data_IF_115960487497
#
_entry.id   IF_115960487497
#
_cell.length_a   1.000
_cell.length_b   1.000
_cell.length_c   1.000
_cell.angle_alpha   90.00
_cell.angle_beta   90.00
_cell.angle_gamma   90.00
#
_symmetry.space_group_name_H-M   'P 1'
#
loop_
_entity.id
_entity.type
_entity.pdbx_description
1 polymer ?
#
# COMPACT_ATOMS: atom_id res chain seq x y z
N UNK A 1 11.15 -5.49 -30.60
CA UNK A 1 9.79 -6.14 -30.43
C UNK A 1 9.93 -5.91 -28.86
N UNK A 2 9.59 -5.16 -28.20
CA UNK A 2 9.31 -4.85 -26.39
C UNK A 2 8.07 -5.93 -26.01
N UNK A 3 8.34 -7.11 -25.24
CA UNK A 3 7.70 -7.86 -25.01
C UNK A 3 7.03 -7.43 -24.16
N UNK A 4 5.68 -7.64 -24.09
CA UNK A 4 4.80 -6.66 -23.08
C UNK A 4 5.14 -7.55 -21.61
N UNK A 5 4.93 -6.39 -20.93
CA UNK A 5 5.17 -7.02 -19.23
C UNK A 5 4.14 -8.61 -19.00
N UNK A 6 3.99 -8.73 -18.76
CA UNK A 6 2.97 -10.41 -17.92
C UNK A 6 1.77 -9.28 -17.37
N UNK A 7 0.90 -9.75 -17.67
CA UNK A 7 -0.71 -9.33 -16.50
C UNK A 7 -0.31 -9.85 -15.01
N UNK A 8 -0.81 -9.58 -14.02
CA UNK A 8 -0.14 -10.01 -12.36
C UNK A 8 -1.14 -9.68 -11.87
N UNK A 9 -1.63 -10.44 -11.14
CA UNK A 9 -2.67 -10.84 -10.67
C UNK A 9 -2.47 -11.38 -8.97
N UNK A 10 -3.31 -11.58 -8.48
CA UNK A 10 -2.80 -12.18 -6.80
C UNK A 10 -2.40 -13.64 -7.41
N UNK A 11 -3.53 -14.62 -8.40
CA UNK A 11 -3.38 -16.17 -8.27
C UNK A 11 -1.03 -16.45 -8.94
N UNK A 12 -0.83 -15.12 -9.26
CA UNK A 12 0.31 -15.47 -9.79
C UNK A 12 1.17 -15.22 -8.30
N UNK A 13 0.82 -14.91 -7.27
CA UNK A 13 1.56 -14.79 -6.12
C UNK A 13 2.14 -16.25 -5.32
N UNK A 14 2.93 -16.27 -4.75
CA UNK A 14 2.80 -17.58 -4.21
C UNK A 14 1.86 -17.72 -2.89
N UNK A 15 1.17 -18.57 -3.09
CA UNK A 15 -0.08 -18.93 -2.12
C UNK A 15 0.01 -20.04 -0.83
N UNK A 16 -0.14 -19.31 0.64
CA UNK A 16 0.40 -20.04 1.51
C UNK A 16 -1.21 -20.91 1.97
N UNK A 17 -0.99 -21.89 2.23
CA UNK A 17 -2.25 -22.63 2.66
C UNK A 17 -1.91 -23.60 4.22
N UNK A 18 -2.72 -22.95 5.58
CA UNK A 18 -2.48 -23.36 6.69
C UNK A 18 -3.12 -24.91 6.30
N UNK A 19 -2.57 -25.93 6.49
CA UNK A 19 -3.39 -27.13 7.35
C UNK A 19 -3.45 -27.53 8.95
N UNK A 20 -2.91 -27.02 9.58
CA UNK A 20 -2.87 -26.81 11.12
C UNK A 20 -2.54 -25.56 11.55
N UNK A 21 -3.72 -25.41 12.86
CA UNK A 21 -3.67 -24.38 13.94
C UNK A 21 -3.22 -24.42 15.15
N UNK A 22 -2.29 -23.75 15.80
CA UNK A 22 -2.02 -24.42 17.35
C UNK A 22 -1.69 -22.78 18.09
N UNK A 23 -2.65 -22.72 19.06
CA UNK A 23 -2.36 -21.76 19.63
C UNK A 23 -1.37 -22.41 20.78
N UNK A 24 0.47 -21.61 20.91
CA UNK A 24 1.02 -21.40 21.68
C UNK A 24 1.27 -20.48 22.96
N UNK A 25 2.54 -20.24 24.04
CA UNK A 25 2.56 -19.42 24.70
C UNK A 25 3.19 -17.98 23.63
N UNK A 26 3.45 -18.63 22.98
CA UNK A 26 4.38 -17.23 21.82
C UNK A 26 3.28 -16.92 21.06
N UNK A 27 2.07 -16.84 21.02
CA UNK A 27 0.90 -16.81 19.76
C UNK A 27 0.43 -17.94 18.80
N UNK A 28 -0.21 -17.50 18.10
CA UNK A 28 -0.70 -18.39 17.00
C UNK A 28 0.32 -19.17 16.10
N UNK A 29 0.13 -20.55 15.97
CA UNK A 29 1.11 -20.96 14.76
C UNK A 29 0.03 -21.48 13.56
N UNK A 30 0.37 -21.00 12.49
CA UNK A 30 0.13 -21.38 11.27
C UNK A 30 1.04 -22.54 10.80
N UNK A 31 0.99 -23.87 10.67
CA UNK A 31 1.93 -24.82 9.51
C UNK A 31 1.07 -24.95 8.23
N UNK A 32 1.84 -25.16 7.11
CA UNK A 32 0.82 -25.12 5.87
C UNK A 32 2.03 -25.13 4.86
N UNK A 33 1.74 -25.15 3.74
CA UNK A 33 2.84 -25.06 2.70
C UNK A 33 2.51 -24.14 1.49
N UNK A 34 3.81 -23.78 1.03
CA UNK A 34 3.54 -22.63 -0.29
C UNK A 34 3.03 -23.43 -1.39
N UNK A 35 2.16 -22.94 -2.67
CA UNK A 35 2.27 -23.37 -3.96
C UNK A 35 3.83 -23.41 -4.60
N UNK A 36 4.39 -22.59 -4.42
CA UNK A 36 5.30 -21.89 -5.29
C UNK A 36 6.02 -20.71 -3.95
N UNK A 37 7.67 -21.31 -4.06
CA UNK A 37 8.93 -20.25 -3.09
C UNK A 37 9.26 -18.93 -3.64
N UNK A 38 8.93 -18.63 -4.70
CA UNK A 38 9.54 -17.88 -5.42
C UNK A 38 9.29 -16.32 -5.09
N UNK A 39 9.43 -15.47 -4.19
CA UNK A 39 9.35 -14.02 -3.55
C UNK A 39 8.87 -14.63 -2.22
N UNK A 40 9.14 -15.62 -1.59
CA UNK A 40 8.53 -15.69 -0.45
C UNK A 40 10.03 -15.37 0.28
N UNK A 41 9.18 -14.44 1.62
CA UNK A 41 10.66 -14.09 2.18
C UNK A 41 10.41 -14.21 3.57
N UNK A 42 11.05 -13.78 4.56
CA UNK A 42 11.26 -13.97 6.04
C UNK A 42 9.79 -13.28 6.96
N UNK A 43 9.60 -12.16 6.73
CA UNK A 43 8.48 -11.37 6.84
C UNK A 43 7.46 -10.82 5.72
N UNK A 44 6.23 -11.19 5.40
CA UNK A 44 5.69 -10.30 4.48
C UNK A 44 4.18 -10.59 4.76
N UNK A 45 3.34 -10.19 3.93
CA UNK A 45 1.63 -10.02 4.10
C UNK A 45 1.33 -11.69 3.34
N UNK A 46 0.28 -12.34 3.77
CA UNK A 46 -0.86 -12.76 3.67
C UNK A 46 -1.92 -11.85 3.40
N UNK A 47 -2.25 -11.85 2.24
CA UNK A 47 -3.50 -10.96 1.61
C UNK A 47 -4.63 -11.47 0.63
N UNK A 48 -5.97 -10.87 0.76
CA UNK A 48 -7.43 -10.37 -0.03
C UNK A 48 -7.60 -9.70 0.35
N UNK A 49 -8.75 -9.40 -0.61
CA UNK A 49 -8.85 -7.65 -1.00
C UNK A 49 -9.43 -7.68 0.03
N UNK A 50 -9.99 -8.29 1.38
CA UNK A 50 -10.84 -8.16 2.68
C UNK A 50 -9.97 -8.24 3.46
N UNK A 51 -8.75 -9.07 3.62
CA UNK A 51 -8.23 -9.19 4.83
C UNK A 51 -6.60 -9.18 4.69
N UNK A 52 -5.80 -8.73 5.42
CA UNK A 52 -4.23 -8.82 5.55
C UNK A 52 -3.46 -8.51 6.54
N UNK A 53 -2.77 -9.84 6.61
CA UNK A 53 -2.04 -9.78 7.93
C UNK A 53 -0.71 -10.27 7.58
N UNK A 54 0.04 -9.39 8.53
CA UNK A 54 1.28 -9.40 8.51
C UNK A 54 1.74 -10.44 9.23
N UNK A 55 3.18 -11.13 8.96
CA UNK A 55 3.65 -12.40 9.62
C UNK A 55 4.55 -12.62 9.37
N UNK A 56 5.91 -13.41 10.05
CA UNK A 56 6.83 -14.43 9.56
C UNK A 56 6.87 -15.46 9.80
N UNK A 57 7.37 -16.22 8.60
CA UNK A 57 7.82 -17.28 7.93
C UNK A 57 8.94 -17.79 8.82
N UNK A 58 9.39 -18.71 9.81
CA UNK A 58 10.07 -18.97 10.83
C UNK A 58 11.03 -20.14 10.40
N UNK A 59 9.83 -21.36 9.88
CA UNK A 59 10.17 -22.93 9.56
C UNK A 59 9.87 -22.52 7.93
N UNK A 60 10.92 -23.18 6.92
CA UNK A 60 10.69 -23.10 6.02
C UNK A 60 11.40 -24.00 4.89
N UNK A 61 10.73 -25.33 4.66
CA UNK A 61 11.26 -26.15 4.08
C UNK A 61 11.71 -26.25 2.65
N UNK A 62 12.76 -25.76 1.51
CA UNK A 62 12.52 -25.95 0.26
C UNK A 62 11.97 -26.70 -0.45
N UNK A 63 12.36 -28.34 -0.05
CA UNK A 63 11.99 -29.23 -0.77
C UNK A 63 10.39 -29.56 -0.85
N UNK A 64 10.18 -30.01 0.32
CA UNK A 64 8.47 -29.96 0.48
C UNK A 64 7.80 -28.58 0.56
N UNK A 65 8.03 -27.41 0.64
CA UNK A 65 7.49 -26.18 0.71
C UNK A 65 6.69 -25.77 1.86
N UNK A 66 6.74 -26.95 2.91
CA UNK A 66 6.39 -27.01 4.27
C UNK A 66 6.59 -25.32 4.94
N UNK A 67 5.97 -24.57 5.68
CA UNK A 67 6.04 -23.39 6.23
C UNK A 67 5.23 -23.71 7.95
N UNK A 68 5.69 -22.44 8.43
CA UNK A 68 5.43 -22.10 9.96
C UNK A 68 5.56 -20.86 9.78
N UNK A 69 3.88 -20.33 9.23
CA UNK A 69 3.64 -18.54 9.64
C UNK A 69 3.13 -18.16 11.17
N UNK A 70 3.54 -17.23 11.04
CA UNK A 70 3.23 -16.53 12.78
C UNK A 70 3.20 -15.08 12.54
N UNK A 71 1.67 -14.62 12.81
CA UNK A 71 0.92 -13.62 12.65
C UNK A 71 1.16 -12.69 13.14
N UNK A 72 1.87 -11.33 13.61
CA UNK A 72 2.25 -10.35 14.54
C UNK A 72 1.07 -9.78 14.93
N UNK A 73 0.05 -10.00 14.19
CA UNK A 73 -1.42 -9.41 15.12
C UNK A 73 -2.53 -9.62 14.19
N UNK A 74 -3.78 -9.74 14.88
CA UNK A 74 -4.74 -9.71 14.16
C UNK A 74 -5.74 -11.30 13.85
N UNK A 75 -6.88 -11.59 13.93
CA UNK A 75 -7.43 -12.67 13.73
C UNK A 75 -7.32 -12.79 12.50
N UNK A 76 -7.25 -14.06 12.31
CA UNK A 76 -6.59 -15.10 10.56
C UNK A 76 -8.06 -15.31 10.31
N UNK A 77 -8.34 -14.90 8.87
CA UNK A 77 -9.52 -15.36 8.38
C UNK A 77 -9.29 -16.66 8.01
N UNK A 78 -10.49 -17.43 7.91
CA UNK A 78 -10.69 -18.84 7.71
C UNK A 78 -10.15 -19.57 6.23
N UNK A 79 -10.04 -18.33 4.86
CA UNK A 79 -9.76 -18.78 3.92
C UNK A 79 -7.96 -18.91 3.77
N UNK A 80 -7.23 -18.52 4.71
CA UNK A 80 -6.17 -19.42 4.97
C UNK A 80 -5.99 -20.71 4.96
N UNK A 81 -6.80 -21.11 5.49
CA UNK A 81 -7.35 -23.18 5.04
C UNK A 81 -7.52 -23.53 4.07
N UNK A 82 -8.28 -22.85 3.30
CA UNK A 82 -8.96 -23.10 1.53
C UNK A 82 -9.70 -21.71 1.24
N UNK A 83 -9.20 -21.06 0.14
CA UNK A 83 -8.39 -21.87 -0.71
C UNK A 83 -6.76 -21.60 -0.30
N UNK A 84 -6.27 -21.06 0.65
CA UNK A 84 -4.89 -20.30 1.14
C UNK A 84 -5.17 -19.04 0.81
N UNK A 85 -4.26 -18.18 0.90
CA UNK A 85 -3.98 -16.88 0.95
C UNK A 85 -2.86 -16.60 -0.09
N UNK A 86 -2.65 -15.41 -0.39
CA UNK A 86 -1.59 -14.84 -1.33
C UNK A 86 -0.25 -14.11 -0.10
N UNK A 87 0.92 -14.51 -1.24
CA UNK A 87 2.16 -13.82 -0.33
C UNK A 87 2.36 -12.73 -0.80
N UNK A 88 2.47 -11.74 -0.58
CA UNK A 88 2.60 -9.93 -1.25
C UNK A 88 4.11 -10.20 -0.84
N UNK A 89 5.23 -9.97 -1.48
CA UNK A 89 6.22 -9.53 -1.19
C UNK A 89 6.34 -7.94 -0.71
N UNK A 90 7.40 -7.98 0.56
CA UNK A 90 7.38 -6.54 1.20
C UNK A 90 8.84 -6.24 0.69
N UNK A 91 8.86 -5.49 -0.16
CA UNK A 91 10.42 -4.60 -0.72
C UNK A 91 10.15 -3.24 0.00
N UNK A 92 9.11 -3.27 1.23
CA UNK A 92 9.08 -2.24 2.39
C UNK A 92 8.24 -1.00 1.54
N UNK A 93 8.18 -0.48 0.17
CA UNK A 93 7.32 0.31 -0.46
C UNK A 93 6.28 -0.11 -0.80
N UNK A 94 5.62 -0.80 -0.66
CA UNK A 94 4.45 -1.11 -1.14
C UNK A 94 3.39 -1.77 0.02
N UNK A 95 2.06 -1.60 0.50
CA UNK A 95 1.38 -2.38 1.22
C UNK A 95 0.19 -2.71 0.74
N UNK A 96 -0.21 -3.94 1.20
CA UNK A 96 -1.66 -4.39 0.49
C UNK A 96 -2.49 -3.33 0.41
N UNK A 97 -2.56 -2.26 1.46
CA UNK A 97 -3.86 -1.42 0.70
C UNK A 97 -3.33 -0.73 -1.00
N UNK A 98 -2.06 -0.72 -0.89
CA UNK A 98 -1.76 -0.33 -2.30
C UNK A 98 -1.95 -0.86 -3.39
N UNK A 99 -2.01 -2.27 -3.46
CA UNK A 99 -2.28 -3.88 -4.23
C UNK A 99 -3.63 -3.45 -4.34
N UNK A 100 -4.47 -3.22 -2.65
CA UNK A 100 -6.10 -3.27 -2.87
C UNK A 100 -6.50 -1.98 -4.01
N UNK A 101 -5.93 -0.57 -4.00
CA UNK A 101 -6.03 0.14 -4.70
C UNK A 101 -6.40 -0.11 -6.24
N UNK A 102 -5.19 -0.47 -6.98
CA UNK A 102 -5.01 -1.20 -8.08
C UNK A 102 -5.99 -2.45 -8.38
N UNK A 103 -6.87 -3.32 -7.25
CA UNK A 103 -7.50 -3.87 -7.89
C UNK A 103 -9.04 -4.51 -7.77
N UNK A 104 -9.43 -3.33 -6.54
CA UNK A 104 -10.61 -3.43 -6.26
C UNK A 104 -11.61 -2.30 -6.71
N UNK A 105 -12.45 -3.22 -7.30
CA UNK A 105 -13.18 -1.96 -8.26
C UNK A 105 -14.66 -1.27 -7.19
N UNK A 106 -14.75 -1.79 -6.03
CA UNK A 106 -15.21 -0.38 -5.38
C UNK A 106 -14.81 0.74 -5.14
N UNK A 107 -13.71 1.39 -5.04
CA UNK A 107 -12.68 1.82 -5.81
C UNK A 107 -13.13 3.28 -6.61
N UNK A 108 -13.74 4.22 -6.69
CA UNK A 108 -13.78 5.39 -7.63
C UNK A 108 -12.94 6.23 -7.80
N UNK A 109 -12.51 6.14 -8.95
CA UNK A 109 -11.27 7.08 -9.36
C UNK A 109 -11.85 8.16 -10.11
N UNK A 110 -11.72 9.23 -9.81
CA UNK A 110 -12.03 10.34 -10.82
C UNK A 110 -10.93 11.48 -11.28
N UNK A 111 -11.10 11.79 -12.83
CA UNK A 111 -9.82 12.65 -13.22
C UNK A 111 -9.89 14.14 -12.48
N UNK A 112 -8.73 14.44 -12.54
CA UNK A 112 -8.55 15.53 -11.93
C UNK A 112 -7.34 16.65 -12.72
N UNK A 113 -7.24 17.77 -13.00
CA UNK A 113 -6.11 18.58 -12.82
C UNK A 113 -5.60 19.05 -11.99
N UNK A 114 -4.22 18.76 -11.81
CA UNK A 114 -3.77 19.52 -10.33
C UNK A 114 -3.33 21.29 -10.52
N UNK A 115 -3.67 21.76 -9.47
CA UNK A 115 -3.66 23.01 -9.29
C UNK A 115 -2.90 23.72 -7.85
N UNK A 116 -1.74 23.99 -8.01
CA UNK A 116 -1.09 24.29 -7.15
C UNK A 116 -1.88 25.20 -5.65
N UNK A 117 -1.89 24.91 -4.13
CA UNK A 117 -2.93 25.49 -3.54
C UNK A 117 -2.23 25.96 -2.39
N UNK A 118 -2.67 26.60 -1.77
CA UNK A 118 -1.83 27.41 -0.55
C UNK A 118 -1.90 26.03 0.54
N UNK A 119 -0.52 26.01 0.99
CA UNK A 119 0.07 25.52 2.21
C UNK A 119 0.11 26.21 3.58
N UNK A 120 -0.17 25.62 4.57
CA UNK A 120 -0.22 25.49 5.76
C UNK A 120 1.18 25.42 6.46
N UNK A 121 2.11 26.14 6.48
CA UNK A 121 3.10 25.80 6.95
C UNK A 121 3.25 26.40 8.47
N UNK A 122 3.70 25.02 8.95
CA UNK A 122 4.48 24.98 10.97
C UNK A 122 5.86 24.58 10.59
N UNK A 123 6.26 25.51 11.70
CA UNK A 123 7.57 25.37 12.23
C UNK A 123 7.91 24.96 13.47
N UNK A 124 8.77 24.05 13.22
CA UNK A 124 8.50 22.83 14.62
C UNK A 124 9.78 23.45 15.65
N UNK A 125 9.92 23.06 16.99
CA UNK A 125 11.11 23.43 17.36
C UNK A 125 12.47 22.92 17.33
N UNK A 126 12.35 22.05 16.54
CA UNK A 126 13.42 21.42 16.15
C UNK A 126 14.31 21.95 14.93
N UNK A 127 13.37 23.29 14.11
CA UNK A 127 13.60 23.87 13.48
C UNK A 127 13.14 23.59 11.62
N UNK A 128 12.42 22.08 11.83
CA UNK A 128 11.90 21.31 10.92
C UNK A 128 10.75 22.33 10.17
N UNK A 129 10.44 22.29 9.06
CA UNK A 129 8.77 22.99 8.70
C UNK A 129 8.22 21.64 7.80
N UNK A 130 7.07 21.96 8.46
CA UNK A 130 6.03 20.76 7.78
C UNK A 130 5.12 21.79 6.99
N UNK A 131 4.76 20.87 5.60
CA UNK A 131 3.66 21.99 4.83
C UNK A 131 3.19 20.51 4.53
N UNK A 132 1.25 21.63 4.87
CA UNK A 132 -0.09 20.52 4.85
C UNK A 132 -0.59 21.37 3.81
N UNK A 133 -1.84 20.77 2.82
CA UNK A 133 -2.29 21.08 2.10
C UNK A 133 -3.84 22.16 2.64
N UNK A 134 -3.55 22.94 1.91
CA UNK A 134 -4.63 23.86 2.31
C UNK A 134 -5.93 23.34 1.75
N UNK A 135 -7.07 23.20 2.07
CA UNK A 135 -8.89 22.65 1.86
C UNK A 135 -9.20 24.45 1.31
N UNK A 136 -9.64 24.79 0.50
CA UNK A 136 -10.55 25.22 -0.01
C UNK A 136 -11.65 26.16 1.07
N UNK A 137 -11.52 25.75 2.07
CA UNK A 137 -12.26 26.14 3.13
C UNK A 137 -11.63 26.59 4.53
N UNK A 138 -10.46 27.11 3.70
CA UNK A 138 -9.70 27.38 5.28
C UNK A 138 -9.16 26.62 6.37
N UNK A 139 -9.17 25.39 6.05
CA UNK A 139 -8.36 24.16 6.96
C UNK A 139 -7.68 23.43 6.38
N UNK A 140 -6.84 22.85 7.44
CA UNK A 140 -5.95 21.77 6.85
C UNK A 140 -6.57 20.57 7.11
N UNK A 141 -6.46 19.55 6.09
CA UNK A 141 -7.13 18.02 6.16
C UNK A 141 -6.40 17.19 7.24
N UNK A 142 -5.26 17.35 7.55
CA UNK A 142 -4.20 16.26 8.46
C UNK A 142 -4.46 16.83 9.96
N UNK A 143 -4.09 18.16 9.80
CA UNK A 143 -4.21 19.03 11.30
C UNK A 143 -5.24 19.32 11.80
N UNK A 144 -6.28 18.83 12.66
CA UNK A 144 -7.43 19.63 13.40
C UNK A 144 -7.03 19.26 15.40
N UNK A 145 -5.53 19.36 15.40
CA UNK A 145 -5.13 19.33 16.44
C UNK A 145 -4.47 21.06 16.96
N UNK A 146 -4.99 21.46 18.27
CA UNK A 146 -4.40 22.08 18.84
C UNK A 146 -2.77 22.18 18.33
N UNK A 147 -1.90 23.26 17.77
CA UNK A 147 -0.63 23.35 17.73
C UNK A 147 0.41 23.08 18.89
N UNK A 148 1.30 22.52 19.05
CA UNK A 148 1.89 22.57 19.44
C UNK A 148 2.80 23.75 20.74
N UNK A 149 2.56 24.26 21.97
CA UNK A 149 3.20 25.46 22.51
C UNK A 149 4.36 25.72 21.74
N UNK A 150 4.19 27.02 20.92
CA UNK A 150 5.17 27.80 20.44
C UNK A 150 4.88 27.63 19.35
N UNK A 151 4.16 26.70 18.42
CA UNK A 151 4.30 26.50 16.84
C UNK A 151 3.66 27.76 16.59
N UNK A 152 4.75 28.15 15.46
CA UNK A 152 3.88 29.03 14.26
C UNK A 152 3.52 28.88 13.23
N UNK A 153 2.07 28.73 12.67
CA UNK A 153 1.62 28.57 11.69
C UNK A 153 0.82 29.92 10.29
N UNK A 154 1.73 29.51 8.99
CA UNK A 154 1.45 30.50 8.57
C UNK A 154 1.35 30.43 6.88
N UNK A 155 0.08 30.83 6.46
CA UNK A 155 -0.04 30.56 4.84
C UNK A 155 0.95 30.82 3.78
N UNK A 156 1.70 29.73 3.37
CA UNK A 156 2.15 29.88 2.52
C UNK A 156 1.43 29.76 0.59
N UNK A 157 1.27 30.91 -0.32
CA UNK A 157 0.46 30.84 -1.12
C UNK A 157 0.89 30.30 -2.14
N UNK A 158 0.43 28.91 -3.00
CA UNK A 158 0.61 28.25 -3.71
C UNK A 158 1.72 27.27 -3.15
N UNK A 159 2.25 27.20 -1.97
CA UNK A 159 2.95 26.40 -1.11
C UNK A 159 2.47 24.56 -1.65
N UNK A 160 1.61 24.49 -1.89
CA UNK A 160 1.46 22.96 -1.77
C UNK A 160 1.34 23.07 -3.62
N UNK A 161 2.43 22.74 -4.39
CA UNK A 161 2.96 22.97 -5.57
C UNK A 161 2.66 21.44 -6.20
N UNK A 162 2.69 20.23 -5.84
CA UNK A 162 2.22 19.20 -6.25
C UNK A 162 1.86 18.11 -5.43
N UNK A 163 1.41 16.85 -5.97
CA UNK A 163 1.21 15.09 -5.20
C UNK A 163 1.98 14.13 -5.76
N UNK A 164 2.01 13.45 -5.58
CA UNK A 164 3.23 11.99 -5.83
C UNK A 164 2.10 10.94 -6.15
N UNK A 165 2.37 10.28 -7.27
CA UNK A 165 1.68 9.11 -7.49
C UNK A 165 1.92 8.14 -6.46
N UNK A 166 0.82 7.30 -6.29
CA UNK A 166 1.05 6.34 -5.02
C UNK A 166 1.76 4.85 -5.80
N UNK A 167 2.16 5.18 -6.97
CA UNK A 167 2.61 3.32 -7.54
C UNK A 167 4.03 4.19 -8.07
N UNK A 168 3.92 5.20 -8.93
CA UNK A 168 5.55 5.51 -8.90
C UNK A 168 6.12 6.77 -8.19
N UNK A 169 5.61 6.85 -7.48
CA UNK A 169 6.36 8.60 -6.76
C UNK A 169 6.42 9.73 -7.18
N UNK A 170 6.20 9.63 -8.40
CA UNK A 170 6.67 10.38 -9.48
C UNK A 170 5.72 12.10 -9.22
N UNK A 171 6.09 13.08 -9.19
CA UNK A 171 5.79 14.12 -8.64
C UNK A 171 4.09 14.39 -10.15
N UNK A 172 3.04 14.69 -9.27
CA UNK A 172 1.87 15.37 -10.03
C UNK A 172 2.07 16.85 -10.08
N UNK A 173 2.80 17.92 -10.82
CA UNK A 173 2.41 19.32 -10.98
C UNK A 173 1.43 19.91 -11.42
N UNK A 174 1.49 21.16 -11.56
CA UNK A 174 0.40 22.10 -11.61
C UNK A 174 0.16 22.19 -13.43
N UNK A 175 -1.26 21.97 -13.24
CA UNK A 175 -1.58 21.43 -14.92
C UNK A 175 -1.37 19.95 -15.36
N UNK A 176 -1.41 19.30 -14.37
CA UNK A 176 -1.06 18.03 -14.58
C UNK A 176 -2.66 17.17 -14.80
N UNK A 177 -2.71 16.53 -15.41
CA UNK A 177 -3.60 15.28 -15.30
C UNK A 177 -3.66 14.35 -14.45
N UNK A 178 -4.52 13.50 -13.41
CA UNK A 178 -4.49 12.84 -12.71
C UNK A 178 -5.40 12.02 -12.04
N UNK A 179 -5.12 10.81 -11.86
CA UNK A 179 -7.01 10.18 -10.95
C UNK A 179 -6.72 10.39 -9.27
N UNK A 180 -7.77 10.65 -8.86
CA UNK A 180 -7.75 11.01 -7.44
C UNK A 180 -8.95 10.09 -7.04
N UNK A 181 -8.58 9.06 -5.97
CA UNK A 181 -9.99 8.11 -5.14
C UNK A 181 -9.77 8.99 -3.50
N UNK A 182 -10.98 9.17 -3.26
CA UNK A 182 -11.67 9.77 -2.03
C UNK A 182 -10.92 8.78 -0.94
N UNK A 183 -11.21 7.58 -0.87
CA UNK A 183 -11.53 6.57 -0.10
C UNK A 183 -10.00 6.71 0.90
N UNK A 184 -9.17 7.10 0.27
CA UNK A 184 -7.59 6.85 1.10
C UNK A 184 -6.83 8.20 0.70
N UNK A 185 -7.87 8.82 0.38
CA UNK A 185 -6.92 10.41 -0.43
C UNK A 185 -5.93 10.12 -1.69
N UNK A 186 -5.64 9.45 -1.99
CA UNK A 186 -4.39 8.66 -3.04
C UNK A 186 -4.88 9.38 -4.39
N UNK A 187 -3.57 9.36 -5.12
CA UNK A 187 -3.03 10.11 -6.22
C UNK A 187 -3.02 9.51 -7.30
N UNK A 188 -2.70 9.25 -8.16
CA UNK A 188 -2.36 8.13 -9.43
C UNK A 188 -2.17 9.14 -10.45
N UNK A 189 -0.86 9.29 -10.92
CA UNK A 189 -1.05 9.31 -12.70
C UNK A 189 -1.05 8.71 -13.79
N UNK A 190 -1.58 9.25 -14.66
CA UNK A 190 -2.55 8.98 -16.13
C UNK A 190 -1.45 7.61 -16.13
N UNK A 191 -0.48 7.82 -16.57
CA UNK A 191 0.25 6.49 -16.79
C UNK A 191 0.15 5.31 -15.93
N UNK A 192 0.03 5.32 -14.80
CA UNK A 192 0.18 4.12 -13.63
C UNK A 192 -1.44 4.11 -13.59
N UNK A 193 -2.05 5.10 -13.90
CA UNK A 193 -3.96 4.66 -13.60
C UNK A 193 -3.95 3.58 -14.97
N UNK A 194 -3.85 4.05 -16.40
CA UNK A 194 -4.23 3.71 -17.11
C UNK A 194 -3.54 1.82 -17.17
N UNK A 195 -2.08 1.70 -16.63
CA UNK A 195 -1.42 0.84 -16.96
C UNK A 195 -1.83 -0.61 -15.74
N UNK A 196 -2.44 0.08 -14.32
CA UNK A 196 -1.98 -0.91 -13.37
C UNK A 196 -3.80 -1.09 -12.59
N UNK A 197 -4.33 0.06 -12.38
CA UNK A 197 -5.32 0.37 -11.77
C UNK A 197 -6.46 -0.13 -13.20
N UNK A 198 -6.58 0.16 -14.05
CA UNK A 198 -7.56 0.54 -15.14
C UNK A 198 -7.66 -0.99 -15.41
N UNK A 199 -6.41 -1.66 -15.62
CA UNK A 199 -6.27 -2.87 -15.95
C UNK A 199 -6.47 -3.89 -14.63
N UNK A 200 -6.37 -3.49 -13.55
CA UNK A 200 -6.37 -4.68 -12.16
C UNK A 200 -5.12 -5.45 -12.23
N UNK A 201 -4.01 -4.72 -12.64
CA UNK A 201 -2.74 -5.46 -12.51
C UNK A 201 -1.85 -4.85 -11.31
N UNK A 202 -1.27 -5.81 -10.31
CA UNK A 202 -0.39 -5.12 -9.82
C UNK A 202 1.15 -5.86 -9.89
N UNK A 203 1.47 -5.64 -11.14
CA UNK A 203 3.11 -5.51 -11.59
C UNK A 203 3.57 -4.68 -11.06
N UNK A 204 3.59 -3.48 -10.76
CA UNK A 204 4.31 -2.52 -10.02
C UNK A 204 4.83 -3.10 -8.73
N UNK A 205 4.31 -4.27 -8.55
CA UNK A 205 4.74 -4.78 -7.06
C UNK A 205 6.90 -5.24 -7.21
N UNK A 206 6.67 -5.48 -8.43
CA UNK A 206 7.99 -6.35 -9.15
C UNK A 206 9.21 -5.45 -9.71
N UNK A 207 8.66 -3.79 -9.82
CA UNK A 207 9.44 -3.40 -10.69
C UNK A 207 9.99 -2.05 -10.34
N UNK A 208 10.60 -1.76 -9.29
CA UNK A 208 11.43 -0.96 -8.53
C UNK A 208 12.50 -0.33 -9.00
N UNK A 209 13.02 -1.11 -10.08
CA UNK A 209 14.63 -0.88 -10.66
C UNK A 209 14.91 0.44 -11.05
#
# INVERSE_FOLDING_TARGET
MKEQAKHVTLDDLPQFRAVKHESTEQGEVYNGFFNTLEGVDAESWLFDLDHFIQGDVKILNPETKEAEFRPHWAEVPPAIFDPGLPWMMSDGWYQPRDVRLALDETFVWTEHTFHARDAYATNLENGLRSLQPGIDNGRSRVYQGQLEPGATQYVVPGGWDHEHCFVCNVHIDEGKQYFWTEYYDTYCCVACYERWVLQRDMGFIFGHE
#
